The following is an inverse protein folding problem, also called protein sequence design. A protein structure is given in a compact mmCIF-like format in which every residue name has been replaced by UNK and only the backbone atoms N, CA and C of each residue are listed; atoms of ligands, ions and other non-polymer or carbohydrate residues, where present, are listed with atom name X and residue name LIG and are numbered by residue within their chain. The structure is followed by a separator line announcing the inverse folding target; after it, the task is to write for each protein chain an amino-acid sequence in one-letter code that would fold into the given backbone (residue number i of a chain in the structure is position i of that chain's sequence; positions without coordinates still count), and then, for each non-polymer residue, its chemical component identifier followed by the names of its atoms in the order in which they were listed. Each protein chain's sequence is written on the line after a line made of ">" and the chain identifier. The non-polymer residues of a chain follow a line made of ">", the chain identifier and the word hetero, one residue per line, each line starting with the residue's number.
data_IF_502620010821
#
_entry.id   IF_502620010821
#
_cell.length_a   1.000
_cell.length_b   1.000
_cell.length_c   1.000
_cell.angle_alpha   90.00
_cell.angle_beta   90.00
_cell.angle_gamma   90.00
#
_symmetry.space_group_name_H-M   'P 1'
#
loop_
_entity.id
_entity.type
_entity.pdbx_description
1 polymer ?
#
# COMPACT_ATOMS: atom_id res chain seq x y z
N UNK A 1 -4.98 -19.89 -9.16
CA UNK A 1 -3.92 -19.60 -9.12
C UNK A 1 -3.53 -18.02 -8.60
N UNK A 2 -2.49 -17.66 -7.91
CA UNK A 2 -1.89 -16.26 -7.82
C UNK A 2 -1.06 -15.88 -8.45
N UNK A 3 -0.52 -15.05 -9.37
CA UNK A 3 0.42 -14.23 -9.93
C UNK A 3 1.05 -13.48 -9.23
N UNK A 4 2.48 -13.25 -9.15
CA UNK A 4 3.10 -12.37 -8.45
C UNK A 4 3.68 -11.85 -9.88
N UNK A 5 3.77 -10.38 -10.10
CA UNK A 5 4.78 -9.62 -10.70
C UNK A 5 5.77 -8.69 -9.97
N UNK A 6 6.97 -9.02 -10.25
CA UNK A 6 7.67 -8.51 -9.35
C UNK A 6 8.69 -9.46 -8.39
N UNK A 7 9.55 -10.00 -8.51
CA UNK A 7 10.30 -10.80 -7.08
C UNK A 7 11.35 -10.01 -6.27
N UNK A 8 10.77 -8.57 -6.21
CA UNK A 8 11.76 -7.99 -5.61
C UNK A 8 11.57 -7.71 -4.07
N UNK A 9 11.69 -6.83 -3.06
CA UNK A 9 11.14 -6.95 -1.69
C UNK A 9 9.64 -7.61 -1.37
N UNK A 10 9.35 -6.33 -2.13
CA UNK A 10 7.75 -6.48 -1.60
C UNK A 10 7.16 -7.93 -2.41
N UNK A 11 7.57 -8.07 -3.61
CA UNK A 11 6.86 -9.58 -3.85
C UNK A 11 7.25 -10.38 -3.35
N UNK A 12 8.78 -10.31 -2.76
CA UNK A 12 9.05 -11.55 -2.23
C UNK A 12 8.15 -12.03 -0.89
N UNK A 13 7.77 -10.61 -0.18
CA UNK A 13 7.02 -11.21 0.71
C UNK A 13 5.32 -11.11 0.70
N UNK A 14 5.46 -10.68 -0.32
CA UNK A 14 3.72 -11.58 -0.91
C UNK A 14 3.75 -12.76 -0.73
N UNK A 15 4.77 -13.35 -1.80
CA UNK A 15 5.23 -14.71 -1.59
C UNK A 15 5.14 -15.21 -0.37
N UNK A 16 5.94 -14.82 0.35
CA UNK A 16 5.81 -15.47 1.89
C UNK A 16 4.81 -15.76 2.66
N UNK A 17 3.89 -14.31 2.47
CA UNK A 17 2.19 -14.23 3.04
C UNK A 17 1.55 -15.42 2.61
N UNK A 18 1.36 -15.75 1.43
CA UNK A 18 0.52 -16.51 0.49
C UNK A 18 0.92 -18.17 1.14
N UNK A 19 2.53 -18.19 0.84
CA UNK A 19 2.78 -19.36 1.04
C UNK A 19 2.79 -20.19 2.60
N UNK A 20 1.73 -19.22 3.49
CA UNK A 20 1.19 -20.03 4.62
C UNK A 20 -0.43 -20.58 4.13
N UNK A 21 -0.48 -20.60 2.95
CA UNK A 21 -1.70 -21.07 2.73
C UNK A 21 -0.97 -21.94 1.44
N UNK A 22 -0.87 -23.29 1.88
CA UNK A 22 -0.51 -24.62 1.03
C UNK A 22 -1.34 -25.24 0.24
N UNK A 23 -2.70 -24.57 -0.07
CA UNK A 23 -3.49 -25.05 -1.52
C UNK A 23 -3.54 -24.10 -2.55
N UNK A 24 -2.88 -22.78 -2.31
CA UNK A 24 -2.77 -21.80 -3.36
C UNK A 24 -1.68 -22.17 -3.77
N UNK A 25 -1.83 -22.27 -5.42
CA UNK A 25 -1.01 -22.60 -6.26
C UNK A 25 -0.03 -20.67 -6.70
N UNK A 26 1.42 -20.76 -6.84
CA UNK A 26 1.63 -19.29 -7.07
C UNK A 26 2.77 -19.29 -8.22
N UNK A 27 2.33 -18.23 -8.91
CA UNK A 27 3.39 -18.36 -10.05
C UNK A 27 4.02 -16.59 -9.74
N UNK A 28 5.18 -16.92 -10.07
CA UNK A 28 6.44 -16.06 -10.24
C UNK A 28 7.16 -15.65 -11.22
N UNK A 29 6.67 -13.82 -11.46
CA UNK A 29 7.60 -13.23 -12.95
C UNK A 29 8.03 -12.39 -12.25
N UNK A 30 9.34 -12.35 -12.59
CA UNK A 30 10.40 -11.12 -12.73
C UNK A 30 11.31 -11.39 -13.93
N UNK A 31 11.37 -9.94 -14.16
CA UNK A 31 12.24 -9.34 -15.70
C UNK A 31 13.52 -10.10 -15.87
N UNK A 32 13.90 -10.41 -14.41
CA UNK A 32 15.31 -11.50 -13.72
C UNK A 32 14.94 -12.52 -13.54
N UNK A 33 14.96 -13.61 -14.80
CA UNK A 33 15.05 -14.94 -14.16
C UNK A 33 15.36 -15.47 -12.88
N UNK A 34 16.56 -14.89 -12.50
CA UNK A 34 17.40 -15.27 -11.41
C UNK A 34 17.25 -14.38 -10.35
N UNK A 35 16.40 -14.10 -10.06
CA UNK A 35 15.68 -13.23 -9.00
C UNK A 35 14.30 -14.01 -8.34
N UNK A 36 13.77 -14.29 -9.71
CA UNK A 36 12.13 -14.90 -9.64
C UNK A 36 12.45 -16.88 -9.12
N UNK A 37 13.79 -17.19 -9.64
CA UNK A 37 13.99 -18.82 -9.08
C UNK A 37 14.68 -18.95 -7.77
N UNK A 38 15.34 -17.87 -7.49
CA UNK A 38 15.67 -17.51 -6.13
C UNK A 38 14.62 -17.88 -5.35
N UNK A 39 13.32 -16.62 -5.61
CA UNK A 39 12.62 -16.18 -4.66
C UNK A 39 11.82 -18.03 -4.24
N UNK A 40 11.85 -18.40 -5.74
CA UNK A 40 10.93 -19.89 -5.66
C UNK A 40 11.33 -21.08 -4.68
N UNK A 41 13.03 -20.78 -5.45
CA UNK A 41 13.78 -22.13 -4.13
C UNK A 41 13.66 -21.92 -2.99
N UNK A 42 13.65 -20.86 -2.48
CA UNK A 42 13.88 -20.41 -1.20
C UNK A 42 12.10 -20.58 -0.15
N UNK A 43 11.70 -20.11 -1.24
CA UNK A 43 9.95 -20.70 -0.62
C UNK A 43 9.11 -22.63 -0.97
N UNK A 44 9.89 -23.23 -1.56
CA UNK A 44 9.73 -24.76 -2.57
C UNK A 44 9.24 -25.49 -1.15
N UNK A 45 10.31 -25.16 -0.06
CA UNK A 45 9.99 -26.03 0.99
C UNK A 45 9.08 -25.97 2.13
N UNK A 46 8.47 -24.73 2.39
CA UNK A 46 7.43 -24.18 2.38
C UNK A 46 6.00 -24.19 1.81
N UNK A 47 5.87 -23.96 0.49
CA UNK A 47 5.17 -24.43 -0.16
C UNK A 47 5.14 -25.25 -1.78
N UNK A 48 4.70 -26.02 -2.08
CA UNK A 48 5.01 -26.70 -3.01
C UNK A 48 4.84 -26.52 -4.39
N UNK A 49 3.80 -25.34 -4.11
CA UNK A 49 2.95 -25.01 -5.44
C UNK A 49 3.33 -23.57 -6.03
N UNK A 50 4.50 -23.48 -5.30
CA UNK A 50 4.95 -22.52 -5.88
C UNK A 50 5.72 -21.84 -6.99
N UNK A 51 5.90 -21.93 -8.70
CA UNK A 51 6.92 -22.16 -9.46
C UNK A 51 7.17 -20.72 -9.84
N UNK A 52 8.10 -20.42 -10.87
CA UNK A 52 8.49 -19.72 -11.91
C UNK A 52 7.68 -20.11 -12.78
N UNK A 53 6.98 -18.12 -13.60
CA UNK A 53 6.23 -18.53 -14.37
C UNK A 53 6.27 -17.48 -15.85
N UNK A 54 6.26 -17.57 -16.92
CA UNK A 54 6.40 -16.79 -18.16
C UNK A 54 5.65 -15.34 -17.76
N UNK A 55 5.91 -13.74 -18.58
CA UNK A 55 5.03 -13.24 -18.03
C UNK A 55 3.39 -12.88 -19.27
N UNK A 56 3.18 -14.66 -20.32
CA UNK A 56 2.29 -14.93 -20.82
C UNK A 56 1.54 -15.72 -19.93
N UNK A 57 1.84 -16.74 -18.97
CA UNK A 57 1.52 -17.65 -18.42
C UNK A 57 1.00 -16.65 -17.12
N UNK A 58 1.38 -15.62 -16.36
CA UNK A 58 -0.07 -14.59 -15.85
C UNK A 58 -1.19 -14.51 -16.28
N UNK A 59 -1.11 -14.68 -17.29
CA UNK A 59 -2.49 -14.02 -18.07
C UNK A 59 -3.64 -15.06 -17.46
N UNK A 60 -3.17 -17.11 -16.96
CA UNK A 60 -3.86 -17.51 -16.84
C UNK A 60 -4.26 -17.78 -15.24
N UNK A 61 -3.88 -16.24 -14.52
CA UNK A 61 -3.66 -16.21 -12.79
C UNK A 61 -5.59 -15.73 -12.58
N UNK A 62 -6.31 -16.19 -11.50
CA UNK A 62 -7.34 -15.40 -11.12
C UNK A 62 -7.25 -13.92 -10.65
N UNK A 63 -5.80 -13.85 -10.43
CA UNK A 63 -5.13 -12.87 -9.86
C UNK A 63 -4.15 -12.44 -9.77
N UNK A 64 -3.47 -11.50 -10.19
CA UNK A 64 -2.01 -11.05 -10.32
C UNK A 64 -1.81 -9.89 -9.25
N UNK A 65 -0.90 -9.93 -7.96
CA UNK A 65 0.05 -8.80 -7.62
C UNK A 65 1.19 -7.70 -8.66
N UNK A 66 0.67 -6.60 -8.89
CA UNK A 66 1.87 -5.85 -9.16
C UNK A 66 3.02 -5.64 -7.88
N UNK A 67 4.04 -6.04 -7.89
CA UNK A 67 4.92 -5.97 -6.77
C UNK A 67 6.47 -5.47 -7.16
N UNK A 68 6.27 -5.03 -8.88
CA UNK A 68 7.25 -3.92 -9.61
C UNK A 68 7.44 -2.51 -8.98
N UNK A 69 8.67 -1.85 -9.85
CA UNK A 69 8.33 -0.34 -9.82
C UNK A 69 7.06 0.10 -10.45
N UNK A 70 6.58 1.14 -9.91
CA UNK A 70 5.42 2.16 -10.91
C UNK A 70 6.23 2.05 -12.76
N UNK A 71 5.49 2.66 -13.50
CA UNK A 71 4.34 2.52 -13.57
C UNK A 71 3.50 1.07 -13.35
N UNK A 72 2.42 0.72 -12.60
CA UNK A 72 1.32 -0.28 -13.12
C UNK A 72 0.09 -0.42 -14.03
N UNK A 73 -0.13 0.75 -14.32
CA UNK A 73 -1.44 0.81 -14.93
C UNK A 73 -0.88 0.38 -16.68
N UNK A 74 0.17 0.03 -17.24
CA UNK A 74 0.40 -0.51 -18.71
C UNK A 74 -0.40 -1.86 -18.18
N UNK A 75 0.35 -2.83 -17.42
CA UNK A 75 0.61 -3.87 -17.51
C UNK A 75 -0.65 -5.20 -16.51
N UNK A 76 -1.34 -3.80 -15.98
CA UNK A 76 -2.69 -3.67 -14.74
C UNK A 76 -4.25 -3.99 -16.29
N UNK A 77 -3.71 -2.60 -17.30
CA UNK A 77 -4.96 -2.54 -18.33
C UNK A 77 -4.63 -4.35 -19.16
N UNK A 78 -3.13 -4.50 -19.37
CA UNK A 78 -2.90 -6.00 -20.08
C UNK A 78 -3.79 -6.49 -19.50
N UNK A 79 -3.64 -7.13 -18.51
CA UNK A 79 -4.07 -8.20 -17.28
C UNK A 79 -5.55 -8.21 -17.07
N UNK A 80 -6.28 -6.80 -16.75
CA UNK A 80 -7.78 -6.67 -17.26
C UNK A 80 -8.36 -6.96 -18.73
N UNK A 81 -7.61 -6.89 -19.77
CA UNK A 81 -8.33 -6.92 -21.13
C UNK A 81 -8.53 -9.12 -21.05
N UNK A 82 -7.66 -9.53 -20.55
CA UNK A 82 -7.50 -10.76 -19.88
C UNK A 82 -8.35 -11.19 -19.11
N UNK A 83 -9.23 -10.71 -18.09
CA UNK A 83 -10.34 -10.59 -17.21
C UNK A 83 -9.71 -11.34 -16.04
N UNK A 84 -8.15 -10.80 -15.57
CA UNK A 84 -7.45 -11.15 -14.94
C UNK A 84 -7.68 -10.10 -13.99
N UNK A 85 -8.18 -10.41 -12.76
CA UNK A 85 -7.92 -9.38 -11.40
C UNK A 85 -6.72 -9.06 -10.94
N UNK A 86 -6.51 -7.46 -10.44
CA UNK A 86 -5.35 -7.06 -10.31
C UNK A 86 -4.64 -6.28 -9.44
N UNK A 87 -3.81 -6.46 -7.65
CA UNK A 87 -3.74 -6.26 -7.03
C UNK A 87 -2.55 -5.27 -7.13
N UNK A 88 -2.44 -3.62 -6.84
CA UNK A 88 -1.19 -2.70 -7.46
C UNK A 88 -0.98 -2.41 -6.03
N UNK A 89 0.77 -2.38 -5.61
CA UNK A 89 0.77 -1.90 -5.04
C UNK A 89 1.92 -0.49 -5.23
N UNK A 90 1.62 0.31 -5.72
CA UNK A 90 1.93 1.30 -6.81
C UNK A 90 1.66 2.93 -5.34
N UNK A 91 2.64 3.47 -5.24
CA UNK A 91 3.02 4.48 -4.41
C UNK A 91 3.32 5.45 -5.04
N UNK A 92 2.51 5.63 -6.22
CA UNK A 92 2.88 6.86 -7.27
C UNK A 92 1.82 7.27 -7.75
N UNK A 93 1.75 8.81 -7.30
CA UNK A 93 -0.04 9.69 -7.74
C UNK A 93 -0.63 9.67 -9.00
N UNK A 94 0.25 9.20 -9.96
CA UNK A 94 0.04 9.29 -11.11
C UNK A 94 -0.10 8.16 -11.73
N UNK A 95 0.53 7.27 -11.26
CA UNK A 95 -0.03 5.94 -11.70
C UNK A 95 -1.07 5.26 -11.15
N UNK A 96 -1.18 5.87 -9.58
CA UNK A 96 -2.83 5.44 -9.04
C UNK A 96 -4.08 6.26 -9.68
N UNK A 97 -3.84 7.17 -10.24
CA UNK A 97 -5.08 8.20 -10.97
C UNK A 97 -5.41 7.24 -12.59
N UNK A 98 -3.92 7.20 -12.88
CA UNK A 98 -4.08 5.65 -14.23
C UNK A 98 -4.87 4.70 -13.84
N UNK A 99 -4.49 3.97 -12.66
CA UNK A 99 -5.37 2.70 -12.05
C UNK A 99 -6.89 2.86 -12.34
N UNK A 100 -6.84 3.89 -11.81
CA UNK A 100 -8.35 4.56 -11.08
C UNK A 100 -9.33 4.73 -12.51
N UNK A 101 -8.34 5.16 -13.63
CA UNK A 101 -9.12 5.30 -14.85
C UNK A 101 -9.66 3.93 -15.08
N UNK A 102 -8.81 2.85 -15.21
CA UNK A 102 -9.41 1.73 -15.61
C UNK A 102 -10.31 1.03 -15.18
N UNK A 103 -11.04 1.67 -14.07
CA UNK A 103 -12.34 0.88 -13.87
C UNK A 103 -13.95 0.76 -14.45
N UNK A 104 -14.23 1.48 -15.43
CA UNK A 104 -14.81 0.59 -16.91
C UNK A 104 -14.42 -0.22 -17.28
N UNK A 105 -13.04 -0.22 -17.36
CA UNK A 105 -12.45 -1.42 -18.32
C UNK A 105 -12.87 -2.90 -17.28
N UNK A 106 -12.15 -2.89 -16.11
CA UNK A 106 -12.49 -3.89 -14.95
C UNK A 106 -13.76 -4.06 -14.92
N UNK A 107 -14.89 -3.12 -14.46
CA UNK A 107 -16.60 -3.60 -14.79
C UNK A 107 -16.77 -4.39 -15.95
N UNK A 108 -16.34 -3.95 -17.27
CA UNK A 108 -16.66 -4.74 -18.39
C UNK A 108 -15.77 -6.37 -18.29
N UNK A 109 -15.04 -5.89 -18.32
CA UNK A 109 -14.31 -7.22 -18.06
C UNK A 109 -14.08 -8.68 -16.68
N UNK A 110 -15.32 -7.83 -15.98
CA UNK A 110 -16.01 -8.69 -14.61
C UNK A 110 -14.28 -9.22 -14.18
N UNK A 111 -13.95 -8.21 -13.79
CA UNK A 111 -12.16 -8.24 -12.99
C UNK A 111 -12.32 -7.08 -11.91
N UNK A 112 -11.62 -7.63 -11.15
CA UNK A 112 -11.30 -6.41 -9.45
C UNK A 112 -9.63 -5.83 -9.87
N UNK A 113 -10.05 -4.52 -9.61
CA UNK A 113 -8.58 -4.15 -9.30
C UNK A 113 -8.57 -3.14 -7.99
N UNK A 114 -7.55 -3.47 -7.04
CA UNK A 114 -7.23 -2.97 -5.85
C UNK A 114 -6.37 -2.27 -6.04
N UNK A 115 -6.19 -1.18 -5.57
CA UNK A 115 -5.45 0.06 -6.05
C UNK A 115 -4.28 0.50 -4.62
N UNK A 116 -3.13 0.40 -4.78
CA UNK A 116 -2.87 0.90 -3.64
C UNK A 116 -2.83 -0.07 -2.35
N UNK A 117 -2.86 -1.00 -2.45
CA UNK A 117 -2.78 -2.50 -1.57
C UNK A 117 -1.28 -2.99 -0.99
N UNK A 118 -0.68 -1.89 -0.15
CA UNK A 118 0.69 -2.10 0.56
C UNK A 118 0.37 -1.30 1.69
N UNK A 119 1.93 -0.42 2.18
CA UNK A 119 1.66 0.25 3.77
C UNK A 119 0.97 0.85 3.71
N UNK A 120 1.68 1.88 2.82
CA UNK A 120 0.78 3.31 2.80
C UNK A 120 1.11 3.35 1.42
N UNK A 121 0.44 3.97 0.30
CA UNK A 121 -1.09 3.53 1.13
C UNK A 121 -1.39 1.72 0.96
N UNK A 122 -2.51 1.45 1.50
CA UNK A 122 -3.22 0.19 1.67
C UNK A 122 -3.43 -0.38 3.23
N UNK A 123 -2.55 -0.35 4.29
CA UNK A 123 -2.87 -0.69 5.23
C UNK A 123 -3.33 0.63 6.15
N UNK A 124 -3.20 1.65 5.27
CA UNK A 124 -3.60 3.37 5.96
C UNK A 124 -5.01 3.30 5.71
N UNK A 125 -5.44 2.97 4.39
CA UNK A 125 -6.77 2.61 4.50
C UNK A 125 -7.84 1.75 5.25
N UNK A 126 -6.70 1.23 5.22
CA UNK A 126 -8.23 -0.26 6.29
C UNK A 126 -7.81 0.25 7.67
N UNK A 127 -7.03 0.64 8.42
CA UNK A 127 -6.63 1.38 9.88
C UNK A 127 -7.75 2.37 10.23
N UNK A 128 -7.69 3.53 9.17
CA UNK A 128 -9.21 4.11 8.91
C UNK A 128 -10.37 3.77 8.82
N UNK A 129 -10.50 2.98 8.36
CA UNK A 129 -11.68 2.26 8.13
C UNK A 129 -12.19 1.41 9.29
N UNK A 130 -11.57 0.70 10.24
CA UNK A 130 -11.78 0.12 11.55
C UNK A 130 -11.66 1.34 12.61
N UNK A 131 -10.68 2.48 12.64
CA UNK A 131 -11.09 3.36 13.31
C UNK A 131 -12.24 4.13 13.03
N UNK A 132 -12.41 4.58 11.99
CA UNK A 132 -13.94 5.40 11.80
C UNK A 132 -15.16 5.10 12.85
N UNK A 133 -15.07 3.61 13.02
CA UNK A 133 -16.43 2.58 13.39
C UNK A 133 -16.65 2.92 15.07
N UNK A 134 -15.46 3.82 15.30
CA UNK A 134 -15.57 4.47 16.46
C UNK A 134 -16.23 5.95 16.92
N UNK A 135 -16.32 6.55 16.22
CA UNK A 135 -16.94 7.94 15.83
C UNK A 135 -18.28 7.91 15.46
N UNK A 136 -19.06 8.87 15.30
CA UNK A 136 -19.99 9.66 15.16
C UNK A 136 -20.27 10.03 13.66
N UNK A 137 -18.74 11.12 13.70
CA UNK A 137 -18.18 11.17 12.36
C UNK A 137 -17.29 11.81 12.41
N UNK A 138 -16.36 11.33 11.15
CA UNK A 138 -15.00 12.00 10.96
C UNK A 138 -14.87 13.38 9.86
N UNK A 139 -13.60 13.91 10.35
CA UNK A 139 -14.03 14.88 9.59
C UNK A 139 -12.24 15.08 9.17
N UNK A 140 -10.97 14.95 9.68
CA UNK A 140 -9.80 14.96 9.14
C UNK A 140 -9.16 13.94 9.22
N UNK A 141 -8.32 13.07 8.56
CA UNK A 141 -7.34 12.01 8.24
C UNK A 141 -6.18 12.52 7.92
N UNK A 142 -4.68 12.08 8.86
CA UNK A 142 -3.19 12.72 8.67
C UNK A 142 -2.56 11.40 8.72
N UNK A 143 -1.85 10.96 7.90
CA UNK A 143 -1.23 10.29 7.30
C UNK A 143 0.04 10.04 7.66
N UNK A 144 1.28 9.60 8.42
CA UNK A 144 2.69 9.99 8.33
C UNK A 144 3.40 8.76 7.99
N UNK A 145 4.13 8.26 7.64
CA UNK A 145 5.26 7.17 6.97
C UNK A 145 6.55 7.77 7.39
N UNK A 146 7.24 6.24 8.35
CA UNK A 146 8.57 6.28 8.08
C UNK A 146 9.35 4.89 7.62
N UNK A 147 10.40 4.93 7.02
CA UNK A 147 11.63 3.53 6.29
C UNK A 147 10.86 3.74 4.80
N UNK A 148 11.79 2.48 4.24
CA UNK A 148 10.94 2.47 2.88
C UNK A 148 11.05 0.51 2.94
N UNK A 149 10.36 0.68 1.85
CA UNK A 149 10.25 -1.27 1.89
C UNK A 149 11.74 -2.27 0.89
N UNK A 150 12.07 -1.27 0.38
CA UNK A 150 13.12 -1.66 -0.53
C UNK A 150 13.90 -0.74 -1.82
N UNK A 151 14.37 -1.14 -2.66
CA UNK A 151 15.56 0.24 -3.61
C UNK A 151 14.43 0.75 -4.47
N UNK A 152 13.30 0.24 -4.84
CA UNK A 152 12.44 0.77 -5.90
C UNK A 152 11.51 2.06 -5.33
N UNK A 153 10.88 1.35 -3.47
CA UNK A 153 10.54 2.18 -2.62
C UNK A 153 11.41 3.25 -2.08
N UNK A 154 12.78 3.39 -1.54
CA UNK A 154 13.73 4.24 -1.32
C UNK A 154 13.77 5.29 -2.90
N UNK A 155 13.79 4.96 -3.42
CA UNK A 155 13.91 5.95 -4.89
C UNK A 155 12.98 6.72 -4.98
N UNK A 156 11.48 5.81 -5.09
CA UNK A 156 10.41 6.45 -4.90
C UNK A 156 10.09 7.73 -3.75
N UNK A 157 10.44 7.53 -2.66
CA UNK A 157 10.27 8.19 -1.61
C UNK A 157 11.11 9.57 -1.30
N UNK A 158 12.83 9.20 -2.30
CA UNK A 158 13.10 10.43 -2.77
C UNK A 158 12.89 11.17 -3.35
N UNK A 159 12.21 11.03 -4.34
CA UNK A 159 11.31 11.59 -5.63
C UNK A 159 10.64 12.86 -4.97
N UNK A 160 9.99 11.80 -4.01
CA UNK A 160 8.44 12.60 -3.27
C UNK A 160 8.67 13.98 -2.73
N UNK A 161 10.29 13.64 -2.20
CA UNK A 161 10.56 15.06 -1.12
C UNK A 161 10.71 16.32 -2.34
N UNK A 162 10.97 15.76 -3.62
CA UNK A 162 11.27 17.32 -4.51
C UNK A 162 9.75 17.54 -4.75
N UNK A 163 8.79 17.00 -5.32
CA UNK A 163 7.35 17.25 -6.12
C UNK A 163 7.03 17.71 -5.69
N UNK A 164 5.54 17.71 -6.06
CA UNK A 164 4.76 18.81 -4.93
C UNK A 164 3.40 17.64 -4.58
N UNK A 165 3.41 17.94 -3.10
CA UNK A 165 2.83 17.33 -1.88
C UNK A 165 0.89 18.05 -2.43
N UNK A 166 0.14 16.97 -2.56
CA UNK A 166 -1.42 17.09 -2.18
C UNK A 166 -2.12 16.94 -1.16
N UNK A 167 -2.99 17.36 -0.84
CA UNK A 167 -4.10 17.78 0.63
C UNK A 167 -5.07 18.10 -0.27
N UNK A 168 -6.31 17.44 0.49
CA UNK A 168 -7.69 17.70 0.69
C UNK A 168 -8.05 18.46 1.59
N UNK A 169 -8.54 19.63 1.34
CA UNK A 169 -8.74 20.81 2.59
C UNK A 169 -10.18 21.28 2.47
N UNK A 170 -11.13 21.33 2.85
CA UNK A 170 -12.65 21.64 2.67
C UNK A 170 -12.96 22.15 1.31
N UNK A 171 -13.07 21.13 0.77
CA UNK A 171 -13.56 21.12 -0.80
C UNK A 171 -12.75 21.45 -2.03
N UNK A 172 -11.36 21.78 -1.66
CA UNK A 172 -10.54 21.87 -2.83
C UNK A 172 -9.35 20.36 -2.46
N UNK A 173 -8.01 20.70 -3.79
CA UNK A 173 -7.28 20.27 -3.56
C UNK A 173 -6.06 20.95 -3.62
N UNK A 174 -5.52 21.07 -2.45
CA UNK A 174 -3.96 22.16 -1.98
C UNK A 174 -3.01 21.41 -2.64
N UNK A 175 -2.22 22.09 -3.34
CA UNK A 175 -0.49 21.63 -3.77
C UNK A 175 0.32 22.56 -3.06
N UNK A 176 1.27 21.86 -2.25
CA UNK A 176 2.12 22.46 -1.15
C UNK A 176 3.47 22.04 -1.60
N UNK A 177 4.53 22.53 -1.92
CA UNK A 177 6.07 21.80 -2.10
C UNK A 177 6.17 21.18 -1.34
N UNK A 178 7.07 19.83 -1.77
CA UNK A 178 7.00 18.52 -1.49
C UNK A 178 8.84 19.10 -0.04
N UNK A 179 8.58 18.56 0.77
CA UNK A 179 10.00 18.37 1.76
C UNK A 179 10.01 19.69 2.68
N UNK A 180 8.56 20.54 2.64
CA UNK A 180 8.06 21.16 3.45
C UNK A 180 7.11 21.48 4.41
N UNK A 181 6.58 22.24 5.41
CA UNK A 181 5.82 21.55 6.37
C UNK A 181 6.56 20.59 7.16
N UNK A 182 7.37 21.16 7.86
CA UNK A 182 8.39 20.09 9.19
C UNK A 182 7.04 19.92 10.30
N UNK A 183 6.79 18.47 10.59
CA UNK A 183 5.89 17.72 12.12
C UNK A 183 6.73 16.66 12.68
N UNK A 184 6.97 16.78 13.74
CA UNK A 184 7.25 15.90 14.44
C UNK A 184 6.34 14.85 14.84
N UNK A 185 6.35 13.63 13.78
CA UNK A 185 5.53 12.50 14.34
C UNK A 185 6.31 11.09 14.78
N UNK A 186 5.42 10.60 16.22
CA UNK A 186 5.38 9.83 16.82
C UNK A 186 5.19 8.62 15.97
N UNK A 187 6.09 7.23 16.28
CA UNK A 187 5.79 6.21 15.67
C UNK A 187 5.40 5.44 16.94
N UNK A 188 5.09 4.10 16.90
CA UNK A 188 4.90 2.93 18.26
C UNK A 188 6.68 2.46 18.00
N UNK A 189 6.69 2.34 19.30
CA UNK A 189 8.40 1.66 19.58
C UNK A 189 8.58 -0.13 18.97
N UNK A 190 9.58 0.10 17.74
CA UNK A 190 11.15 0.56 18.73
C UNK A 190 11.06 1.80 17.87
N UNK A 191 9.95 2.37 17.03
CA UNK A 191 9.81 3.56 15.64
C UNK A 191 10.91 4.65 16.78
N UNK A 192 9.57 5.32 17.43
CA UNK A 192 9.88 6.46 18.05
C UNK A 192 9.43 7.61 17.16
N UNK A 193 9.90 9.02 17.42
CA UNK A 193 9.82 10.35 16.90
C UNK A 193 10.84 10.90 15.47
N UNK A 194 9.99 11.45 14.38
CA UNK A 194 10.98 11.16 13.53
C UNK A 194 10.41 13.11 13.20
N UNK A 195 11.05 13.81 12.52
CA UNK A 195 10.57 14.44 11.71
C UNK A 195 9.72 14.32 10.48
N UNK A 196 8.61 14.63 10.42
CA UNK A 196 7.95 14.25 8.82
C UNK A 196 7.86 15.59 8.15
N UNK A 197 7.61 15.42 7.02
CA UNK A 197 7.34 16.80 5.63
C UNK A 197 6.64 16.16 5.05
N UNK A 198 5.62 16.96 4.17
CA UNK A 198 4.87 16.85 3.25
C UNK A 198 5.94 15.81 2.30
N UNK A 199 5.16 15.04 1.74
CA UNK A 199 5.90 14.16 0.40
C UNK A 199 4.53 14.35 -1.17
N UNK A 200 5.19 13.97 -2.02
CA UNK A 200 4.31 13.58 -3.14
C UNK A 200 4.00 12.02 -3.08
N UNK A 201 2.87 11.80 -2.19
CA UNK A 201 2.29 10.43 -1.49
C UNK A 201 0.94 10.59 -2.54
N UNK A 202 0.27 9.10 -2.54
CA UNK A 202 -0.93 9.03 -2.97
C UNK A 202 -2.14 8.99 -1.85
N UNK A 203 -1.74 8.78 -0.63
CA UNK A 203 -2.55 9.01 0.27
C UNK A 203 -3.80 9.20 0.12
N UNK A 204 -3.55 10.77 0.13
CA UNK A 204 -4.87 11.75 0.37
C UNK A 204 -5.57 11.43 -0.85
N UNK A 205 -5.39 10.94 -2.06
CA UNK A 205 -6.01 10.97 -3.27
C UNK A 205 -6.50 9.41 -3.04
N UNK A 206 -6.40 8.15 -2.18
CA UNK A 206 -7.43 7.37 -2.12
C UNK A 206 -7.72 7.51 -0.75
N UNK A 207 -7.71 7.97 0.23
CA UNK A 207 -8.03 8.30 1.41
C UNK A 207 -9.37 9.03 1.14
N UNK A 208 -9.48 10.65 0.54
CA UNK A 208 -10.41 10.91 -0.02
C UNK A 208 -11.55 10.25 -1.06
N UNK A 209 -10.76 8.87 -1.33
CA UNK A 209 -11.64 8.54 -2.56
C UNK A 209 -12.68 7.39 -1.91
N UNK A 210 -12.09 6.81 -0.59
CA UNK A 210 -12.76 5.71 0.26
C UNK A 210 -13.44 6.51 0.91
N UNK A 211 -13.06 8.39 1.84
CA UNK A 211 -14.04 8.54 2.37
C UNK A 211 -14.38 10.15 1.84
N UNK A 212 -15.28 10.20 1.31
CA UNK A 212 -15.60 11.43 0.21
C UNK A 212 -16.20 12.31 1.56
N UNK A 213 -16.66 12.25 2.64
CA UNK A 213 -17.10 13.19 3.61
C UNK A 213 -15.78 13.81 4.10
N UNK A 214 -14.22 13.51 4.26
CA UNK A 214 -13.49 13.97 4.81
C UNK A 214 -13.44 15.79 4.21
N UNK A 215 -13.52 16.50 5.25
CA UNK A 215 -13.00 17.27 5.44
C UNK A 215 -11.63 18.14 4.40
N UNK A 216 -10.83 17.32 5.41
CA UNK A 216 -9.37 17.36 5.45
C UNK A 216 -8.74 16.33 5.41
N UNK A 217 -7.50 15.87 4.41
CA UNK A 217 -6.77 14.74 4.39
C UNK A 217 -5.08 15.07 4.09
N UNK A 218 -4.30 14.68 4.84
CA UNK A 218 -2.93 14.83 4.46
C UNK A 218 -1.94 13.69 4.75
N UNK A 219 -0.90 13.52 4.03
CA UNK A 219 0.45 12.90 4.39
C UNK A 219 1.54 13.26 4.39
N UNK A 220 2.60 12.80 4.84
CA UNK A 220 4.08 13.18 5.20
C UNK A 220 4.88 11.85 5.36
N UNK A 221 5.59 12.23 5.11
CA UNK A 221 6.82 11.02 5.26
C UNK A 221 8.25 11.65 6.07
N UNK A 222 9.10 10.61 6.88
CA UNK A 222 10.34 11.14 7.86
C UNK A 222 10.80 11.44 7.19
N UNK A 223 11.84 12.47 6.64
CA UNK A 223 13.15 12.68 6.20
C UNK A 223 14.25 13.49 6.84
N UNK A 224 15.51 13.75 6.72
CA UNK A 224 16.49 13.81 7.15
C UNK A 224 16.89 15.59 6.33
N UNK A 225 17.23 16.70 7.01
CA UNK A 225 17.76 17.71 6.34
C UNK A 225 18.59 17.22 4.86
N UNK A 226 19.83 16.22 5.01
CA UNK A 226 20.35 15.88 3.81
C UNK A 226 19.17 15.18 2.61
N UNK A 227 18.08 14.44 3.30
CA UNK A 227 17.38 13.67 2.21
C UNK A 227 16.83 14.62 1.50
N UNK A 228 16.04 15.95 2.52
CA UNK A 228 15.69 17.06 1.52
C UNK A 228 16.46 18.09 0.69
N UNK A 229 17.59 18.15 1.10
CA UNK A 229 18.44 19.08 0.18
C UNK A 229 18.83 18.15 -1.17
N UNK A 230 18.76 16.87 -0.91
CA UNK A 230 19.39 16.28 -2.00
C UNK A 230 17.94 15.73 -3.05
N UNK A 231 16.82 15.35 -2.80
CA UNK A 231 15.92 14.80 -2.98
C UNK A 231 15.66 15.08 -4.97
N UNK A 232 15.95 16.41 -4.89
CA UNK A 232 16.34 16.79 -6.39
C UNK A 232 17.37 16.10 -7.21
N UNK A 233 18.03 15.64 -6.58
CA UNK A 233 18.87 14.78 -7.40
C UNK A 233 18.63 13.26 -7.76
N UNK A 234 19.42 12.42 -8.36
CA UNK A 234 18.82 11.34 -8.63
C UNK A 234 19.34 10.69 -7.36
N UNK A 235 18.71 9.12 -6.78
CA UNK A 235 19.47 8.61 -5.97
C UNK A 235 20.66 7.59 -6.35
N UNK A 236 21.52 8.36 -6.14
CA UNK A 236 23.12 7.80 -6.48
C UNK A 236 23.25 6.18 -6.29
N UNK A 237 22.74 6.02 -4.97
CA UNK A 237 23.23 4.89 -3.88
C UNK A 237 22.06 4.79 -3.48
N UNK A 238 20.76 3.55 -3.71
CA UNK A 238 19.48 3.27 -3.40
C UNK A 238 20.56 1.91 -2.57
N UNK A 239 19.46 2.07 -1.32
CA UNK A 239 19.55 0.90 -0.79
C UNK A 239 19.43 -0.49 -1.36
N UNK A 240 20.31 -2.07 -1.18
CA UNK A 240 20.53 -2.63 -1.84
C UNK A 240 19.50 -4.11 -1.19
N UNK A 241 19.01 -3.45 -0.41
CA UNK A 241 18.15 -4.58 0.70
C UNK A 241 16.84 -4.21 1.10
N UNK A 242 15.81 -5.23 2.02
CA UNK A 242 14.77 -3.94 2.23
C UNK A 242 15.68 -3.25 3.65
N UNK A 243 14.41 -2.18 3.90
CA UNK A 243 14.85 -1.21 4.74
C UNK A 243 14.79 -1.80 6.24
N UNK A 244 15.13 -1.13 7.20
CA UNK A 244 14.99 -1.65 8.72
C UNK A 244 13.36 -1.64 9.46
N UNK A 245 13.15 -1.41 10.57
CA UNK A 245 12.17 -1.05 10.82
C UNK A 245 11.75 0.27 10.61
N UNK A 246 10.39 0.21 9.63
CA UNK A 246 9.17 1.39 9.40
C UNK A 246 8.34 1.78 10.33
N UNK A 247 7.56 2.71 9.74
CA UNK A 247 6.57 3.12 11.05
C UNK A 247 5.69 3.61 9.94
N UNK A 248 4.32 3.37 10.15
CA UNK A 248 3.09 3.84 9.63
C UNK A 248 2.16 4.88 11.09
N UNK A 249 1.36 5.49 10.99
CA UNK A 249 0.74 6.43 11.99
C UNK A 249 -0.39 7.18 10.88
N UNK A 250 -1.28 6.40 11.71
CA UNK A 250 -3.23 7.24 10.76
C UNK A 250 -3.49 7.51 12.37
N UNK A 251 -3.74 9.38 12.25
CA UNK A 251 -4.29 10.08 13.22
C UNK A 251 -5.79 10.46 12.43
N UNK A 252 -6.97 9.74 13.31
CA UNK A 252 -8.26 10.36 12.77
C UNK A 252 -8.38 11.41 13.78
N UNK A 253 -9.58 12.62 13.28
CA UNK A 253 -9.82 13.76 14.13
C UNK A 253 -11.41 13.40 13.49
N UNK A 254 -12.53 13.60 14.56
CA UNK A 254 -14.10 13.63 14.20
C UNK A 254 -14.52 13.63 15.50
N UNK A 255 -16.19 13.37 15.88
CA UNK A 255 -16.74 13.68 17.00
C UNK A 255 -17.42 12.31 17.44
N UNK A 256 -17.50 12.10 18.64
CA UNK A 256 -17.92 10.95 19.35
C UNK A 256 -18.52 11.12 20.74
N UNK A 257 -19.93 10.52 20.76
CA UNK A 257 -20.43 10.85 21.38
C UNK A 257 -20.66 12.69 22.03
N UNK A 258 -20.97 13.14 20.45
CA UNK A 258 -21.32 14.61 20.72
C UNK A 258 -19.73 15.60 20.84
N UNK A 259 -18.45 14.78 21.19
CA UNK A 259 -17.27 15.85 21.47
C UNK A 259 -16.52 15.54 20.70
N UNK A 260 -15.73 16.26 20.23
CA UNK A 260 -14.16 16.12 19.49
C UNK A 260 -12.96 15.40 19.91
N UNK A 261 -12.93 14.92 19.32
CA UNK A 261 -11.98 13.10 19.44
C UNK A 261 -11.13 13.21 18.35
N UNK A 262 -9.27 13.36 19.06
CA UNK A 262 -8.64 12.36 18.13
C UNK A 262 -8.38 10.98 18.66
N UNK A 263 -7.82 10.32 18.05
CA UNK A 263 -7.51 8.74 17.72
C UNK A 263 -6.23 8.36 16.84
N UNK A 264 -5.34 8.03 17.12
CA UNK A 264 -4.24 7.80 16.64
C UNK A 264 -4.07 6.35 16.57
N UNK A 265 -3.24 5.64 15.53
CA UNK A 265 -2.89 4.37 15.62
C UNK A 265 -1.82 4.02 14.63
N UNK A 266 -1.05 3.37 14.94
CA UNK A 266 0.40 3.01 14.17
C UNK A 266 0.69 1.92 14.05
N UNK A 267 1.25 1.54 12.87
CA UNK A 267 2.06 -0.01 12.73
C UNK A 267 3.69 0.17 13.26
N UNK A 268 4.35 -0.35 13.96
CA UNK A 268 5.70 -0.21 13.85
C UNK A 268 6.29 -1.93 13.39
N UNK A 269 6.70 -1.70 11.79
CA UNK A 269 7.09 -3.06 11.41
C UNK A 269 8.38 -2.98 9.78
N UNK A 270 8.40 -3.83 9.88
CA UNK A 270 9.49 -3.45 8.51
C UNK A 270 8.35 -2.97 6.92
N UNK A 271 8.73 -1.45 6.34
CA UNK A 271 7.31 -1.80 5.43
C UNK A 271 6.94 -2.46 4.05
N UNK A 272 8.36 -3.19 3.93
CA UNK A 272 7.96 -4.32 2.81
C UNK A 272 7.43 -5.37 3.12
N UNK A 273 7.33 -5.88 4.68
CA UNK A 273 6.89 -7.05 5.37
C UNK A 273 5.28 -6.70 5.30
N UNK A 274 4.69 -5.60 5.62
CA UNK A 274 3.74 -5.13 5.61
C UNK A 274 3.23 -4.64 3.99
N UNK A 275 3.60 -4.70 3.48
CA UNK A 275 3.29 -4.07 2.13
C UNK A 275 2.88 -5.38 1.25
N UNK A 276 3.94 -6.45 1.51
CA UNK A 276 3.21 -7.62 1.13
C UNK A 276 2.44 -8.55 2.02
N UNK A 277 2.24 -8.68 2.86
CA UNK A 277 1.01 -9.20 4.03
C UNK A 277 -0.42 -8.26 3.14
N UNK A 278 -0.76 -7.33 3.03
CA UNK A 278 -1.36 -6.16 3.16
C UNK A 278 -1.95 -6.94 1.31
N UNK A 279 -0.84 -6.93 0.47
CA UNK A 279 -1.47 -7.30 -0.78
C UNK A 279 -1.85 -8.39 -0.97
N UNK A 280 -1.21 -9.57 -0.27
CA UNK A 280 -1.00 -11.15 -0.47
C UNK A 280 -2.59 -11.79 0.42
N UNK A 281 -3.18 -10.48 1.24
CA UNK A 281 -4.39 -11.04 1.91
C UNK A 281 -5.24 -10.29 0.90
N UNK A 282 -5.27 -9.31 0.54
CA UNK A 282 -6.50 -9.41 -0.79
C UNK A 282 -6.25 -10.01 -2.11
N UNK A 283 -5.18 -10.63 -2.56
CA UNK A 283 -5.31 -11.20 -3.62
C UNK A 283 -5.63 -12.72 -3.47
N UNK A 284 -5.67 -12.93 -1.86
CA UNK A 284 -6.47 -14.28 -1.38
C UNK A 284 -7.85 -13.85 -1.42
N UNK A 285 -8.48 -12.42 -0.42
CA UNK A 285 -10.00 -12.41 -0.73
C UNK A 285 -10.23 -12.31 -2.47
N UNK A 286 -9.70 -12.13 -3.22
CA UNK A 286 -9.99 -12.26 -4.53
C UNK A 286 -10.33 -13.26 -4.94
N UNK A 287 -9.17 -14.19 -4.90
CA UNK A 287 -8.70 -15.81 -5.16
C UNK A 287 -10.10 -16.91 -4.44
N UNK A 288 -10.63 -16.59 -3.54
CA UNK A 288 -11.77 -16.94 -2.85
C UNK A 288 -12.62 -16.60 -3.12
N UNK A 289 -13.13 -15.64 -3.66
CA UNK A 289 -14.43 -15.03 -4.08
C UNK A 289 -14.54 -13.91 -3.13
N UNK A 290 -14.17 -13.78 -1.56
CA UNK A 290 -14.61 -12.49 -0.70
C UNK A 290 -14.65 -11.35 -1.41
N UNK A 291 -13.32 -11.19 -2.34
CA UNK A 291 -13.97 -9.97 -2.80
C UNK A 291 -14.37 -10.29 -4.38
N UNK A 292 -15.55 -9.81 -4.64
CA UNK A 292 -16.54 -10.22 -5.83
C UNK A 292 -16.68 -9.10 -6.75
N UNK A 293 -16.35 -8.11 -6.29
CA UNK A 293 -17.03 -6.67 -7.21
C UNK A 293 -15.92 -6.60 -8.15
N UNK A 294 -16.60 -5.68 -9.56
CA UNK A 294 -16.07 -5.78 -10.41
C UNK A 294 -15.57 -4.24 -10.09
N UNK A 295 -14.59 -3.81 -10.63
CA UNK A 295 -13.85 -2.48 -11.00
C UNK A 295 -12.78 -2.24 -10.18
N UNK A 296 -12.67 -0.97 -9.81
CA UNK A 296 -11.38 0.23 -9.45
C UNK A 296 -11.45 0.41 -7.63
N UNK A 297 -10.84 -0.04 -7.11
CA UNK A 297 -11.42 -0.06 -5.77
C UNK A 297 -9.49 0.32 -4.86
N UNK A 298 -10.01 0.86 -3.57
CA UNK A 298 -8.79 1.51 -2.61
C UNK A 298 -9.30 1.18 -1.24
N UNK A 299 -7.99 0.23 -0.51
CA UNK A 299 -8.75 0.04 0.39
C UNK A 299 -8.92 0.72 1.48
N UNK A 300 -10.61 0.77 2.33
CA UNK A 300 -11.33 1.50 3.03
C UNK A 300 -12.00 1.87 2.65
N UNK A 301 -12.51 1.81 1.03
CA UNK A 301 -13.98 2.06 0.82
C UNK A 301 -15.02 1.01 1.38
N UNK A 302 -15.89 1.30 1.39
CA UNK A 302 -17.44 0.40 2.19
C UNK A 302 -17.40 -0.72 1.26
N UNK A 303 -17.25 -1.13 -0.52
CA UNK A 303 -17.58 -1.92 -0.79
C UNK A 303 -16.93 -2.96 -0.93
N UNK A 304 -15.35 -3.02 -0.30
CA UNK A 304 -14.65 -3.92 0.38
C UNK A 304 -14.56 -4.42 1.24
N UNK A 305 -14.72 -6.12 2.00
CA UNK A 305 -14.35 -6.95 3.39
C UNK A 305 -13.23 -6.16 3.82
N UNK A 306 -13.24 -5.21 4.46
CA UNK A 306 -12.08 -4.26 5.19
C UNK A 306 -11.44 -4.93 6.39
N UNK A 307 -12.91 -5.30 7.43
CA UNK A 307 -12.61 -6.33 8.79
C UNK A 307 -12.11 -7.29 8.62
N UNK A 308 -12.19 -8.29 7.15
CA UNK A 308 -12.00 -9.56 7.30
C UNK A 308 -10.43 -9.43 6.16
N UNK A 309 -9.97 -8.41 5.74
CA UNK A 309 -8.73 -8.09 5.35
C UNK A 309 -7.65 -7.62 5.81
N UNK A 310 -8.51 -6.78 7.13
CA UNK A 310 -7.83 -6.37 8.48
C UNK A 310 -7.11 -7.08 9.24
N UNK A 311 -8.39 -8.11 9.83
CA UNK A 311 -7.72 -9.49 10.65
C UNK A 311 -7.31 -10.56 9.44
N UNK A 312 -7.10 -10.58 8.05
CA UNK A 312 -6.01 -11.61 8.14
C UNK A 312 -4.99 -11.09 7.81
N UNK A 313 -4.27 -9.61 8.19
CA UNK A 313 -3.13 -8.88 8.00
C UNK A 313 -2.45 -9.26 9.80
N UNK A 314 -3.39 -9.24 10.48
CA UNK A 314 -3.25 -8.85 12.04
C UNK A 314 -2.63 -9.91 12.60
N UNK A 315 -3.56 -11.36 12.14
CA UNK A 315 -3.14 -13.15 11.50
C UNK A 315 -1.93 -13.23 11.46
N UNK A 316 -1.26 -12.27 10.58
CA UNK A 316 -0.38 -12.41 9.71
C UNK A 316 0.64 -11.50 10.51
N UNK A 317 0.85 -11.24 11.74
CA UNK A 317 2.33 -10.70 12.71
C UNK A 317 2.10 -9.23 12.07
N UNK A 318 1.27 -8.82 11.27
CA UNK A 318 1.43 -7.04 11.51
C UNK A 318 0.84 -6.50 12.79
N UNK A 319 1.31 -6.04 13.45
CA UNK A 319 0.63 -5.33 14.53
C UNK A 319 0.07 -3.86 14.69
N UNK A 320 -0.90 -3.40 14.77
CA UNK A 320 -1.40 -2.33 15.18
C UNK A 320 -1.83 -1.94 16.57
N UNK A 321 -0.87 -0.11 16.80
CA UNK A 321 -0.71 -0.04 18.48
C UNK A 321 -1.74 1.17 18.49
N UNK A 322 -2.66 1.26 19.41
CA UNK A 322 -3.37 2.33 20.05
C UNK A 322 -2.39 3.29 20.91
N UNK A 323 -1.94 4.73 20.28
CA UNK A 323 -1.81 5.53 21.31
C UNK A 323 -2.63 6.22 21.89
N UNK A 324 -2.72 5.70 23.05
CA UNK A 324 -3.74 5.83 24.31
C UNK A 324 -3.19 7.26 24.65
N UNK A 325 -3.86 8.48 25.36
CA UNK A 325 -3.85 9.61 25.81
C UNK A 325 -3.35 9.22 27.10
N UNK A 326 -2.33 9.64 27.74
CA UNK A 326 -2.30 9.39 29.46
C UNK A 326 -2.87 10.68 29.98
#
# INVERSE_FOLDING_TARGET
>A
MIGIFGAGVVGSRVAESLSGDLQTPIAVYDSSQVVAQRLVRRLHETNGLIQVTSRTELFQAKVVVLAGSSPHAPVAKELLERNVSVVSTSDDIADCLNLLALSELAIKKKATLVIGAASSPGMSGLLVRNMSKAFDSIDEVHIALHGTGGPACARQHHRALSGQSIGWHDGEWLRRPAGSGRELCWFPEPVGAYDCYRGELPDPLLIKRAFPELGRVTSRVSATRRDRVFARMPMLIPPRAEGGMGGLRVEVRGTKNGERVVDVVGVAERVGQVAGVVSGCVARSISVGEIAQSGAFVLGESDLPNEIILGQVLARGVQAHSFVRA
#
